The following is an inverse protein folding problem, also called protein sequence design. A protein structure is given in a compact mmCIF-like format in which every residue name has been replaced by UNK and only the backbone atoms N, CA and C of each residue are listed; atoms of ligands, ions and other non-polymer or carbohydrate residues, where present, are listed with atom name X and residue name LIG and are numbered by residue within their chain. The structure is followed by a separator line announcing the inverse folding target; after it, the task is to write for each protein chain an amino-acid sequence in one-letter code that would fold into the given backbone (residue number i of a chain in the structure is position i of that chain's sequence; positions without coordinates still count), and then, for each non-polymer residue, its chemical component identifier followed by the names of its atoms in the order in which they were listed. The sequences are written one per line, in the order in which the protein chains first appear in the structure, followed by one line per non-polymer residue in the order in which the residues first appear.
data_IF_311265556234
#
_entry.id   IF_311265556234
#
_cell.length_a   1.000
_cell.length_b   1.000
_cell.length_c   1.000
_cell.angle_alpha   90.00
_cell.angle_beta   90.00
_cell.angle_gamma   90.00
#
_symmetry.space_group_name_H-M   'P 1'
#
loop_
_entity.id
_entity.type
_entity.pdbx_description
1 polymer ?
#
# COMPACT_ATOMS: atom_id res chain seq x y z
N UNK A 1 40.90 14.46 -38.61
CA UNK A 1 40.64 15.58 -38.43
C UNK A 1 38.63 15.10 -38.54
N UNK A 2 38.01 15.58 -37.84
CA UNK A 2 36.49 15.36 -37.99
C UNK A 2 35.85 16.28 -38.36
N UNK A 3 34.54 15.46 -38.73
CA UNK A 3 32.83 16.42 -39.29
C UNK A 3 33.02 16.53 -40.40
N UNK A 4 31.79 16.02 -41.05
CA UNK A 4 30.19 16.16 -40.33
C UNK A 4 29.00 15.41 -41.23
N UNK A 5 28.34 14.56 -40.77
CA UNK A 5 26.73 14.12 -41.34
C UNK A 5 25.92 15.44 -41.17
N UNK A 6 25.34 16.07 -41.94
CA UNK A 6 24.15 17.35 -41.41
C UNK A 6 23.02 16.77 -41.63
N UNK A 7 21.75 17.28 -41.07
CA UNK A 7 20.71 17.15 -40.79
C UNK A 7 19.39 16.66 -41.38
N UNK A 8 18.48 15.99 -42.00
CA UNK A 8 17.16 16.17 -41.93
C UNK A 8 16.15 15.92 -41.18
N UNK A 9 15.74 16.79 -40.42
CA UNK A 9 14.29 16.50 -39.41
C UNK A 9 13.19 16.42 -40.44
N UNK A 10 12.42 15.90 -39.96
CA UNK A 10 11.49 15.39 -40.48
C UNK A 10 10.13 15.37 -39.11
N UNK A 11 9.52 16.56 -38.83
CA UNK A 11 8.42 16.56 -37.77
C UNK A 11 7.11 15.65 -38.37
N UNK A 12 7.14 14.69 -37.71
CA UNK A 12 5.21 13.82 -37.50
C UNK A 12 4.23 14.26 -36.92
N UNK A 13 3.58 14.77 -37.80
CA UNK A 13 2.13 15.44 -36.30
C UNK A 13 1.40 14.30 -36.01
N UNK A 14 1.00 14.99 -35.04
CA UNK A 14 0.10 14.31 -33.74
C UNK A 14 -1.04 13.92 -33.86
N UNK A 15 -2.07 13.88 -35.20
CA UNK A 15 -3.26 13.69 -34.81
C UNK A 15 -3.55 12.70 -36.08
N UNK A 16 -3.26 11.57 -36.05
CA UNK A 16 -3.46 10.53 -36.74
C UNK A 16 -3.78 9.43 -35.89
N UNK A 17 -3.40 9.49 -34.35
CA UNK A 17 -3.57 8.00 -33.75
C UNK A 17 -4.55 7.75 -32.82
N UNK A 18 -5.61 9.39 -32.77
CA UNK A 18 -6.76 8.92 -31.77
C UNK A 18 -8.55 8.57 -32.81
N UNK A 19 -7.93 7.65 -33.81
CA UNK A 19 -9.19 7.32 -35.10
C UNK A 19 -9.40 5.70 -35.00
N UNK A 20 -8.47 4.72 -34.64
CA UNK A 20 -8.63 3.39 -34.56
C UNK A 20 -8.22 2.82 -33.27
N UNK A 21 -8.09 3.97 -32.16
CA UNK A 21 -8.55 3.07 -30.70
C UNK A 21 -10.04 2.54 -30.33
N UNK A 22 -11.43 3.14 -30.83
CA UNK A 22 -12.64 3.17 -30.38
C UNK A 22 -13.34 1.63 -30.98
N UNK A 23 -12.95 0.73 -31.87
CA UNK A 23 -13.87 -0.05 -32.24
C UNK A 23 -13.44 -1.54 -31.84
N UNK A 24 -13.08 -1.93 -31.02
CA UNK A 24 -12.71 -3.58 -30.63
C UNK A 24 -12.86 -4.19 -29.24
N UNK A 25 -13.06 -3.23 -28.10
CA UNK A 25 -14.59 -3.64 -27.52
C UNK A 25 -13.79 -5.32 -26.32
N UNK A 26 -12.15 -5.70 -25.96
CA UNK A 26 -12.24 -6.39 -25.92
C UNK A 26 -11.08 -5.86 -24.47
N UNK A 27 -11.57 -6.40 -23.13
CA UNK A 27 -10.72 -6.41 -22.16
C UNK A 27 -9.40 -7.82 -22.53
N UNK A 28 -8.16 -6.63 -22.00
CA UNK A 28 -6.84 -7.79 -21.96
C UNK A 28 -6.76 -8.09 -20.31
N UNK A 29 -7.19 -9.32 -19.87
CA UNK A 29 -6.10 -9.48 -18.42
C UNK A 29 -4.65 -10.05 -18.54
N UNK A 30 -4.15 -9.19 -17.59
CA UNK A 30 -2.43 -9.33 -17.36
C UNK A 30 -3.05 -10.31 -16.14
N UNK A 31 -2.26 -11.57 -16.36
CA UNK A 31 -1.36 -12.61 -15.82
C UNK A 31 -0.36 -12.87 -15.28
N UNK A 32 0.27 -11.70 -14.28
CA UNK A 32 2.20 -12.10 -13.79
C UNK A 32 2.05 -13.60 -13.00
N UNK A 33 3.05 -14.54 -14.04
CA UNK A 33 3.50 -15.40 -13.61
C UNK A 33 5.15 -14.73 -13.18
N UNK A 34 5.35 -14.53 -11.97
CA UNK A 34 6.64 -14.58 -11.23
C UNK A 34 7.37 -15.75 -11.22
N UNK A 35 8.35 -15.88 -12.17
CA UNK A 35 9.69 -17.18 -12.29
C UNK A 35 10.51 -16.27 -11.83
N UNK A 36 11.13 -17.24 -10.23
CA UNK A 36 12.04 -16.81 -9.39
C UNK A 36 13.41 -16.13 -9.97
N UNK A 37 13.69 -15.88 -10.88
CA UNK A 37 14.99 -15.61 -12.30
C UNK A 37 14.45 -14.10 -12.51
N UNK A 38 13.59 -12.92 -11.85
CA UNK A 38 14.21 -11.62 -12.70
C UNK A 38 13.84 -11.26 -13.83
N UNK A 39 13.19 -11.39 -14.49
CA UNK A 39 13.13 -11.38 -16.28
C UNK A 39 11.86 -11.77 -16.52
N UNK A 40 10.97 -10.59 -16.79
CA UNK A 40 9.57 -10.31 -17.36
C UNK A 40 9.74 -10.38 -18.72
N UNK A 41 9.68 -11.45 -19.93
CA UNK A 41 9.54 -11.42 -20.84
C UNK A 41 8.38 -11.46 -21.52
N UNK A 42 7.32 -9.94 -22.53
CA UNK A 42 6.84 -9.84 -22.89
C UNK A 42 6.43 -10.42 -24.44
N UNK A 43 5.74 -11.83 -24.71
CA UNK A 43 5.84 -11.77 -26.39
C UNK A 43 4.46 -11.57 -26.92
N UNK A 44 4.61 -10.71 -27.68
CA UNK A 44 3.44 -10.01 -28.74
C UNK A 44 3.68 -11.16 -30.30
N UNK A 45 3.16 -11.59 -30.64
CA UNK A 45 2.67 -12.25 -31.57
C UNK A 45 1.49 -11.57 -32.24
N UNK A 46 1.87 -10.94 -33.85
CA UNK A 46 1.19 -10.84 -34.66
C UNK A 46 2.29 -10.23 -35.83
N UNK A 47 2.27 -10.71 -36.80
CA UNK A 47 2.61 -10.89 -38.57
C UNK A 47 2.62 -9.36 -38.93
N UNK A 48 4.10 -10.10 -39.67
CA UNK A 48 4.38 -8.90 -41.01
C UNK A 48 4.17 -7.45 -40.80
N UNK A 49 5.76 -6.60 -40.55
CA UNK A 49 6.22 -6.21 -41.70
C UNK A 49 7.87 -5.54 -40.68
N UNK A 50 8.48 -5.85 -41.88
CA UNK A 50 10.14 -5.48 -41.15
C UNK A 50 10.78 -4.38 -40.46
N UNK A 51 11.53 -5.02 -39.69
CA UNK A 51 12.42 -3.55 -38.83
C UNK A 51 11.78 -4.13 -37.40
N UNK A 52 12.33 -4.91 -36.51
CA UNK A 52 12.22 -5.24 -35.43
C UNK A 52 12.99 -4.20 -34.70
N UNK A 53 13.09 -2.95 -34.43
CA UNK A 53 13.86 -2.37 -33.70
C UNK A 53 13.69 -2.71 -31.95
N UNK A 54 14.00 -3.68 -31.59
CA UNK A 54 13.55 -4.25 -30.63
C UNK A 54 14.59 -3.08 -29.37
N UNK A 55 14.05 -2.12 -29.26
CA UNK A 55 15.11 -1.29 -28.50
C UNK A 55 14.44 -1.88 -27.08
N UNK A 56 15.94 -2.63 -26.87
CA UNK A 56 16.05 -2.81 -25.30
C UNK A 56 16.46 -1.82 -24.59
N UNK A 57 15.58 -1.56 -23.71
CA UNK A 57 15.33 -0.59 -22.72
C UNK A 57 16.55 -1.47 -21.83
N UNK A 58 17.90 -0.66 -21.87
CA UNK A 58 18.89 -1.40 -20.82
C UNK A 58 18.39 -1.12 -19.85
N UNK A 59 18.01 -1.67 -18.84
CA UNK A 59 17.55 -1.57 -17.63
C UNK A 59 19.29 -1.41 -16.80
N UNK A 60 19.97 -0.36 -16.64
CA UNK A 60 21.29 -0.17 -16.15
C UNK A 60 21.07 -0.95 -14.54
N UNK A 61 21.92 -1.28 -14.22
CA UNK A 61 21.82 -2.31 -12.86
C UNK A 61 21.70 -1.13 -11.85
N UNK A 62 20.27 -1.62 -11.40
CA UNK A 62 19.71 -0.97 -10.00
C UNK A 62 20.99 -1.07 -9.04
N UNK A 63 21.67 -0.04 -8.51
CA UNK A 63 22.28 0.20 -7.80
C UNK A 63 21.81 0.10 -5.99
N UNK A 64 21.36 -1.48 -5.89
CA UNK A 64 20.76 -1.52 -4.53
C UNK A 64 22.10 -1.84 -4.05
N UNK A 65 21.99 -0.50 -3.07
CA UNK A 65 22.76 -0.17 -2.07
C UNK A 65 22.73 -1.18 -0.72
N UNK A 66 23.81 -2.13 -0.52
CA UNK A 66 24.15 -3.14 0.02
C UNK A 66 23.31 -2.66 2.25
N UNK A 67 22.64 -2.29 2.24
CA UNK A 67 21.47 -1.72 3.18
C UNK A 67 21.43 -3.03 3.94
N UNK A 68 22.49 -3.29 4.99
CA UNK A 68 22.22 -4.29 6.05
C UNK A 68 20.83 -4.01 6.77
N UNK A 69 20.01 -4.26 6.52
CA UNK A 69 19.15 -4.19 7.61
C UNK A 69 19.34 -4.04 9.13
N UNK A 70 19.09 -3.10 9.33
CA UNK A 70 19.25 -2.78 11.00
C UNK A 70 18.36 -3.35 11.92
N UNK A 71 18.80 -4.49 12.72
CA UNK A 71 17.48 -5.32 13.59
C UNK A 71 18.49 -5.40 14.77
N UNK A 72 17.40 -5.20 16.12
CA UNK A 72 18.06 -5.20 17.20
C UNK A 72 16.97 -6.40 17.87
N UNK A 73 17.92 -6.84 18.46
CA UNK A 73 16.67 -7.73 19.46
C UNK A 73 16.43 -7.19 20.87
N UNK A 74 14.97 -7.16 21.53
CA UNK A 74 15.17 -6.65 22.93
C UNK A 74 14.44 -7.66 23.37
N UNK A 75 14.76 -8.39 25.07
CA UNK A 75 14.29 -9.17 25.51
C UNK A 75 13.12 -8.79 26.36
N UNK A 76 11.46 -9.29 25.95
CA UNK A 76 10.47 -8.44 26.86
C UNK A 76 9.45 -9.62 27.08
N UNK A 77 9.12 -9.54 28.17
CA UNK A 77 7.82 -10.87 28.41
C UNK A 77 6.60 -10.16 27.74
N UNK A 78 6.08 -10.91 27.71
CA UNK A 78 4.29 -10.92 27.29
C UNK A 78 3.05 -10.61 28.45
N UNK A 79 2.86 -9.52 28.34
CA UNK A 79 1.93 -9.21 29.40
C UNK A 79 0.64 -8.99 29.45
N UNK A 80 -0.48 -8.29 30.05
CA UNK A 80 -1.81 -8.34 29.29
C UNK A 80 -2.36 -8.70 28.36
N UNK A 81 -3.57 -9.09 28.17
CA UNK A 81 -4.12 -9.02 26.22
C UNK A 81 -5.91 -8.62 26.62
N UNK A 82 -5.68 -7.08 25.87
CA UNK A 82 -7.36 -6.31 25.96
C UNK A 82 -7.63 -6.52 24.79
N UNK A 83 -8.75 -7.22 24.91
CA UNK A 83 -10.06 -7.16 23.97
C UNK A 83 -11.41 -6.10 24.14
N UNK A 84 -10.96 -4.85 23.31
CA UNK A 84 -12.02 -4.35 23.28
C UNK A 84 -13.59 -4.24 21.72
N UNK A 85 -13.98 -3.13 22.11
CA UNK A 85 -14.96 -3.25 20.99
C UNK A 85 -15.59 -1.32 20.97
N UNK A 86 -15.10 -1.17 19.56
CA UNK A 86 -15.02 0.64 18.96
C UNK A 86 -16.74 0.38 18.85
N UNK A 87 -17.57 1.42 18.78
CA UNK A 87 -18.82 1.86 18.50
C UNK A 87 -19.12 2.53 17.67
N UNK A 88 -19.83 2.87 16.38
CA UNK A 88 -20.31 3.80 15.37
C UNK A 88 -19.91 5.14 16.04
N UNK A 89 -19.22 5.82 14.87
CA UNK A 89 -18.07 7.26 14.73
C UNK A 89 -16.84 7.06 15.73
N UNK A 90 -16.97 6.29 16.33
CA UNK A 90 -15.52 6.28 16.97
C UNK A 90 -13.95 6.56 15.70
N UNK A 91 -13.30 7.02 16.15
CA UNK A 91 -11.97 7.02 14.65
C UNK A 91 -11.68 5.84 15.37
N UNK A 92 -11.32 4.77 14.55
CA UNK A 92 -10.54 3.55 15.22
C UNK A 92 -8.70 3.86 15.52
N UNK A 93 -8.16 4.82 15.10
CA UNK A 93 -6.66 4.91 15.35
C UNK A 93 -6.50 6.18 16.63
N UNK A 94 -7.99 6.47 17.07
CA UNK A 94 -7.94 7.68 18.55
C UNK A 94 -8.05 6.62 19.24
N UNK A 95 -9.18 5.52 19.02
CA UNK A 95 -9.96 4.93 19.88
C UNK A 95 -8.72 3.64 20.21
N UNK A 96 -7.78 3.27 19.54
CA UNK A 96 -6.71 2.44 19.78
C UNK A 96 -5.77 3.13 20.70
N UNK A 97 -5.53 4.37 20.43
CA UNK A 97 -5.12 5.32 21.42
C UNK A 97 -5.66 5.28 22.79
N UNK A 98 -6.65 5.95 22.97
CA UNK A 98 -7.27 5.77 23.82
C UNK A 98 -7.54 4.62 24.84
N UNK A 99 -7.46 3.65 24.56
CA UNK A 99 -7.71 2.13 25.07
C UNK A 99 -6.66 1.98 25.62
N UNK A 100 -5.51 2.14 24.68
CA UNK A 100 -4.04 1.92 25.26
C UNK A 100 -3.74 2.74 26.36
N UNK A 101 -4.20 4.17 26.24
CA UNK A 101 -4.13 5.45 27.20
C UNK A 101 -4.55 4.69 28.79
N UNK A 102 -6.05 4.21 29.04
CA UNK A 102 -6.68 3.60 29.70
C UNK A 102 -6.45 2.82 30.79
N UNK A 103 -5.96 1.67 29.82
CA UNK A 103 -5.01 0.37 30.63
C UNK A 103 -3.56 0.50 30.51
N UNK A 104 -3.25 1.66 30.59
CA UNK A 104 -1.92 2.40 30.61
C UNK A 104 -0.61 1.27 30.02
N UNK A 105 -1.00 0.94 28.82
CA UNK A 105 -0.47 0.12 27.93
C UNK A 105 0.59 1.22 27.55
N UNK A 106 1.92 0.68 27.93
CA UNK A 106 3.11 1.50 27.01
C UNK A 106 3.38 1.35 25.48
N UNK A 107 3.75 -0.13 25.94
CA UNK A 107 4.35 -0.95 24.33
C UNK A 107 3.39 -2.24 23.86
N UNK A 108 3.48 -2.64 23.26
CA UNK A 108 2.26 -3.72 22.81
C UNK A 108 2.28 -4.07 21.42
N UNK A 109 1.53 -5.09 20.73
CA UNK A 109 1.28 -5.11 19.56
C UNK A 109 -0.16 -5.34 19.57
N UNK A 110 -0.40 -5.04 18.41
CA UNK A 110 -2.12 -4.70 17.89
C UNK A 110 -2.21 -6.32 17.12
N UNK A 111 -2.51 -7.09 17.59
CA UNK A 111 -2.83 -8.65 17.17
C UNK A 111 -3.73 -8.97 16.07
N UNK A 112 -4.50 -7.96 15.91
CA UNK A 112 -5.76 -7.91 15.03
C UNK A 112 -7.23 -6.96 15.39
N UNK A 113 -8.24 -6.72 14.44
CA UNK A 113 -9.24 -7.08 14.78
C UNK A 113 -10.93 -7.08 13.47
N UNK A 114 -11.39 -7.17 13.94
CA UNK A 114 -12.20 -6.75 12.34
C UNK A 114 -13.46 -6.14 12.78
N UNK A 115 -14.49 -5.61 11.70
CA UNK A 115 -15.49 -4.67 11.83
C UNK A 115 -15.36 -3.75 10.41
N UNK A 116 -16.78 -2.63 10.57
CA UNK A 116 -16.90 -1.77 9.62
C UNK A 116 -16.81 -0.54 9.78
N UNK A 117 -15.92 0.41 8.68
CA UNK A 117 -15.80 1.68 9.05
C UNK A 117 -16.77 2.47 7.71
N UNK A 118 -17.05 3.60 8.00
CA UNK A 118 -17.99 4.08 7.32
C UNK A 118 -17.18 4.74 5.58
N UNK A 119 -16.10 4.63 6.30
CA UNK A 119 -14.43 5.39 5.09
C UNK A 119 -13.26 4.94 5.76
N UNK A 120 -12.22 5.03 5.41
CA UNK A 120 -10.98 4.72 5.34
C UNK A 120 -9.93 5.65 4.74
N UNK A 121 -9.07 6.54 5.44
CA UNK A 121 -7.99 6.88 4.63
C UNK A 121 -6.65 6.31 5.48
N UNK A 122 -5.89 5.76 3.81
CA UNK A 122 -4.54 5.03 4.29
C UNK A 122 -3.75 5.89 3.41
N UNK A 123 -2.63 5.52 4.10
CA UNK A 123 -1.32 6.26 3.66
C UNK A 123 -0.32 4.46 2.65
N UNK A 124 -0.17 4.58 1.87
CA UNK A 124 0.42 3.81 0.52
C UNK A 124 1.86 4.68 0.12
N UNK A 125 2.48 3.78 -0.29
CA UNK A 125 3.74 4.01 -0.85
C UNK A 125 3.61 3.93 -2.67
N UNK A 126 4.48 4.55 -2.95
CA UNK A 126 3.37 4.93 -4.50
C UNK A 126 5.24 3.86 -5.43
N UNK A 127 5.12 3.94 -6.38
CA UNK A 127 6.15 2.83 -7.02
C UNK A 127 7.30 3.91 -7.59
N UNK A 128 6.94 5.37 -7.18
CA UNK A 128 8.16 6.39 -7.49
C UNK A 128 8.82 6.12 -5.60
N UNK A 129 8.45 5.53 -4.90
CA UNK A 129 8.84 5.53 -3.63
C UNK A 129 8.21 7.00 -2.45
N UNK A 130 6.98 7.18 -3.35
CA UNK A 130 6.67 8.69 -2.54
C UNK A 130 5.52 7.93 -1.28
N UNK A 131 5.09 8.77 -0.39
CA UNK A 131 4.15 8.37 0.58
C UNK A 131 2.54 8.98 -0.49
N UNK A 132 1.43 8.48 -0.17
CA UNK A 132 0.20 9.30 -0.69
C UNK A 132 -0.84 8.54 0.24
N UNK A 133 -1.21 9.79 0.93
CA UNK A 133 -2.77 9.17 1.22
C UNK A 133 -3.79 8.72 0.37
N UNK A 134 -4.82 7.92 0.51
CA UNK A 134 -5.71 7.73 -0.30
C UNK A 134 -7.07 7.73 0.61
N UNK A 135 -7.94 8.09 -0.46
CA UNK A 135 -9.74 7.57 0.55
C UNK A 135 -10.19 6.70 -0.36
N UNK A 136 -10.80 5.46 0.86
CA UNK A 136 -11.69 4.66 0.21
C UNK A 136 -13.21 5.19 0.64
N UNK A 137 -13.85 5.20 -0.66
CA UNK A 137 -15.34 5.63 -0.21
C UNK A 137 -16.09 3.88 -0.22
N UNK A 138 -17.23 4.16 0.39
CA UNK A 138 -18.38 3.21 0.81
C UNK A 138 -19.34 3.30 1.65
N UNK A 139 -20.64 2.82 1.47
CA UNK A 139 -21.28 1.99 2.34
C UNK A 139 -20.47 1.29 3.26
N UNK A 140 -20.63 0.85 4.40
CA UNK A 140 -19.52 0.10 5.34
C UNK A 140 -18.53 -0.61 4.26
N UNK A 141 -16.87 0.31 4.40
CA UNK A 141 -15.82 -0.87 4.53
C UNK A 141 -15.39 -1.45 4.98
N UNK A 142 -15.09 -2.68 4.72
CA UNK A 142 -14.89 -3.79 5.70
C UNK A 142 -13.18 -4.04 5.74
N UNK A 143 -12.68 -3.96 7.22
CA UNK A 143 -11.24 -4.21 7.77
C UNK A 143 -11.35 -6.12 7.48
N UNK A 144 -10.72 -6.41 6.35
CA UNK A 144 -10.58 -7.89 6.26
C UNK A 144 -8.91 -8.14 7.44
N UNK A 145 -8.24 -7.01 7.70
CA UNK A 145 -6.99 -7.67 8.40
C UNK A 145 -6.30 -6.55 8.92
N UNK A 146 -6.51 -6.39 10.18
CA UNK A 146 -5.35 -5.06 10.71
C UNK A 146 -4.36 -5.78 11.50
N UNK A 147 -3.06 -4.85 11.64
CA UNK A 147 -1.76 -5.36 12.49
C UNK A 147 -1.18 -4.10 12.76
N UNK A 148 -0.49 -4.19 13.97
CA UNK A 148 0.27 -2.83 14.41
C UNK A 148 0.47 -3.09 15.47
N UNK A 149 1.24 -1.72 16.13
CA UNK A 149 2.04 -1.85 17.59
C UNK A 149 1.68 -0.32 17.92
N UNK A 150 1.60 -0.57 19.26
CA UNK A 150 1.30 0.90 19.71
C UNK A 150 2.65 1.13 21.01
N UNK A 151 3.21 2.84 21.22
CA UNK A 151 4.20 3.07 21.83
C UNK A 151 4.34 4.20 22.67
N UNK A 152 4.17 4.67 23.68
CA UNK A 152 4.05 5.43 24.56
C UNK A 152 5.68 6.02 24.34
N UNK A 153 5.66 7.30 24.48
CA UNK A 153 6.81 8.01 24.09
C UNK A 153 7.34 9.02 25.19
N UNK A 154 8.27 9.50 25.42
CA UNK A 154 9.20 10.07 26.36
C UNK A 154 8.49 11.58 27.67
N UNK A 155 7.27 11.50 26.45
CA UNK A 155 6.28 12.70 26.61
C UNK A 155 4.69 12.27 27.33
N UNK A 156 4.88 11.27 27.23
CA UNK A 156 3.93 10.04 27.70
C UNK A 156 2.70 9.74 26.91
N UNK A 157 2.82 10.70 25.37
CA UNK A 157 2.06 10.25 24.15
C UNK A 157 1.95 8.84 23.62
N UNK A 158 0.83 8.46 23.75
CA UNK A 158 0.48 7.17 22.88
C UNK A 158 0.08 7.29 21.76
N UNK A 159 1.28 6.68 21.19
CA UNK A 159 1.18 6.54 19.81
C UNK A 159 0.63 5.09 18.68
N UNK A 160 0.12 4.95 18.53
CA UNK A 160 -0.29 3.94 17.48
C UNK A 160 -0.05 3.73 16.02
N UNK A 161 0.60 2.94 15.24
CA UNK A 161 1.11 2.79 13.87
C UNK A 161 0.44 1.33 13.29
N UNK A 162 -0.43 1.84 12.73
CA UNK A 162 -1.59 0.34 12.42
C UNK A 162 -1.75 0.29 10.72
N UNK A 163 -1.33 -0.52 10.55
CA UNK A 163 -1.91 -1.57 9.14
C UNK A 163 -3.03 -2.07 9.03
N UNK A 164 -3.54 -2.32 7.74
CA UNK A 164 -4.32 -3.34 6.97
C UNK A 164 -4.84 -2.80 5.74
N UNK A 165 -5.83 -3.94 5.76
CA UNK A 165 -6.42 -3.85 4.10
C UNK A 165 -7.92 -3.95 4.69
N UNK A 166 -8.66 -3.48 3.65
CA UNK A 166 -9.94 -2.88 3.55
C UNK A 166 -10.56 -3.20 2.34
N UNK A 167 -12.09 -3.79 2.47
CA UNK A 167 -12.86 -3.92 1.10
C UNK A 167 -13.78 -2.48 1.14
N UNK A 168 -14.09 -1.76 -0.32
CA UNK A 168 -15.37 -1.06 -0.48
C UNK A 168 -16.15 -2.05 -0.95
N UNK A 169 -17.47 -1.43 -1.05
CA UNK A 169 -18.97 -2.07 -1.08
C UNK A 169 -18.70 -2.70 -2.70
N UNK A 170 -17.49 -2.15 -3.35
CA UNK A 170 -17.81 -2.89 -4.67
C UNK A 170 -17.08 -4.38 -4.90
N UNK A 171 -16.29 -4.45 -3.59
CA UNK A 171 -15.26 -5.67 -3.34
C UNK A 171 -13.81 -5.34 -3.79
N UNK A 172 -13.50 -3.93 -4.24
CA UNK A 172 -11.80 -3.80 -4.25
C UNK A 172 -11.64 -3.60 -2.86
N UNK A 173 -10.16 -4.09 -3.08
CA UNK A 173 -9.45 -4.55 -1.63
C UNK A 173 -7.91 -3.69 -1.69
N UNK A 174 -7.66 -2.86 -0.49
CA UNK A 174 -6.96 -1.57 -0.25
C UNK A 174 -6.01 -1.82 0.66
N UNK A 175 -4.94 -1.57 0.68
CA UNK A 175 -4.23 -1.96 2.04
C UNK A 175 -2.78 -0.48 2.02
N UNK A 176 -2.90 -0.28 3.05
CA UNK A 176 -1.86 0.91 3.84
C UNK A 176 -2.12 1.25 5.45
N UNK A 177 -1.39 1.75 5.30
CA UNK A 177 -1.03 2.73 7.17
C UNK A 177 -2.36 3.41 7.35
N UNK A 178 -3.63 3.05 8.27
CA UNK A 178 -4.64 3.68 8.49
C UNK A 178 -3.97 5.06 8.91
N UNK A 179 -4.68 6.65 8.92
CA UNK A 179 -4.87 7.97 9.50
C UNK A 179 -5.48 7.77 9.96
N UNK A 180 -4.77 8.57 11.13
CA UNK A 180 -5.97 9.33 12.42
C UNK A 180 -6.72 10.23 11.99
N UNK A 181 -8.26 10.13 12.41
CA UNK A 181 -9.76 10.98 12.20
C UNK A 181 -9.66 10.25 10.56
N UNK A 182 -9.37 9.24 10.18
CA UNK A 182 -9.93 8.61 8.71
C UNK A 182 -10.41 7.84 8.90
N UNK A 183 -10.83 7.00 9.74
CA UNK A 183 -11.51 5.52 9.84
C UNK A 183 -12.58 5.91 10.61
N UNK A 184 -13.94 6.59 10.98
CA UNK A 184 -14.68 6.36 11.48
C UNK A 184 -15.31 5.38 11.05
N UNK A 185 -15.70 3.97 12.42
CA UNK A 185 -16.23 3.31 12.63
C UNK A 185 -17.95 3.29 12.29
N UNK A 186 -18.13 2.32 11.30
CA UNK A 186 -19.69 2.38 10.90
C UNK A 186 -20.60 1.69 11.65
N UNK A 187 -20.14 0.03 12.44
CA UNK A 187 -20.93 -0.44 13.20
C UNK A 187 -20.41 -1.01 14.38
N UNK A 188 -19.28 -1.75 14.27
CA UNK A 188 -18.39 -1.92 15.48
C UNK A 188 -17.16 -2.00 14.86
N UNK A 189 -16.44 -2.14 15.73
CA UNK A 189 -14.62 -2.94 15.54
C UNK A 189 -14.77 -3.51 16.56
N UNK A 190 -13.66 -4.56 16.76
CA UNK A 190 -13.73 -5.71 17.83
C UNK A 190 -11.70 -5.74 17.36
N UNK A 191 -11.21 -5.28 18.64
CA UNK A 191 -9.87 -5.35 18.46
C UNK A 191 -9.11 -6.04 19.89
N UNK A 192 -7.92 -6.27 19.30
CA UNK A 192 -7.12 -7.28 19.78
C UNK A 192 -5.92 -6.53 20.50
N UNK A 193 -5.09 -5.75 21.44
CA UNK A 193 -3.87 -5.51 22.15
C UNK A 193 -3.23 -6.56 23.17
N UNK A 194 -1.83 -7.27 22.76
CA UNK A 194 -1.09 -7.42 23.49
C UNK A 194 0.03 -6.50 24.07
N UNK A 195 0.02 -6.73 25.50
CA UNK A 195 0.97 -5.26 26.17
C UNK A 195 2.53 -6.48 26.12
N UNK A 196 3.29 -6.25 26.02
CA UNK A 196 4.98 -5.87 26.16
C UNK A 196 5.31 -5.36 27.34
N UNK A 197 6.15 -6.04 28.32
CA UNK A 197 6.84 -5.54 29.38
C UNK A 197 8.37 -5.71 29.40
N UNK A 198 9.08 -4.73 29.47
CA UNK A 198 10.30 -4.93 29.70
C UNK A 198 11.10 -5.75 30.89
#
# INVERSE_FOLDING_TARGET
MHRGADRDTHLCDGDKRDRICRQTGRHFRYVCISSAIGRAYWWHCRSCCGVCCARALKFGPERQRNRRMESSIRHCRVGRVVNARFFCNDDLITGMEDICREHEIAQGVIKGGLGSLFKSSLEIMTDEGVLRSINVEGFAVEILSMNGHVRRDREGKTEVELYGIVANNAGQVFAGRFIKGGSPVCITIEVMVQEWLD
#
